data_IF_536615673787
#
_entry.id   IF_536615673787
#
_cell.length_a   1.000
_cell.length_b   1.000
_cell.length_c   1.000
_cell.angle_alpha   90.00
_cell.angle_beta   90.00
_cell.angle_gamma   90.00
#
_symmetry.space_group_name_H-M   'P 1'
#
loop_
_entity.id
_entity.type
_entity.pdbx_description
1 polymer ?
#
# COMPACT_ATOMS: atom_id res chain seq x y z
N UNK A 1 -4.42 -11.88 -17.87
CA UNK A 1 -4.54 -11.31 -16.87
C UNK A 1 -5.10 -9.97 -16.43
N UNK A 2 -5.76 -9.50 -16.02
CA UNK A 2 -6.22 -8.01 -16.21
C UNK A 2 -6.10 -7.73 -15.07
N UNK A 3 -5.41 -6.28 -15.12
CA UNK A 3 -4.90 -5.60 -13.66
C UNK A 3 -5.65 -5.27 -12.51
N UNK A 4 -7.16 -5.34 -12.77
CA UNK A 4 -7.94 -5.53 -11.86
C UNK A 4 -7.87 -7.20 -11.11
N UNK A 5 -7.73 -8.09 -11.49
CA UNK A 5 -7.30 -9.75 -10.96
C UNK A 5 -6.45 -9.26 -9.79
N UNK A 6 -5.18 -8.83 -9.78
CA UNK A 6 -4.55 -8.01 -8.72
C UNK A 6 -5.12 -7.31 -7.70
N UNK A 7 -6.06 -6.55 -7.97
CA UNK A 7 -6.53 -5.53 -6.82
C UNK A 7 -7.47 -6.14 -6.03
N UNK A 8 -7.66 -7.56 -6.27
CA UNK A 8 -9.07 -8.22 -5.51
C UNK A 8 -8.60 -9.47 -4.66
N UNK A 9 -7.36 -10.26 -5.01
CA UNK A 9 -6.88 -11.07 -4.83
C UNK A 9 -5.96 -10.85 -3.25
N UNK A 10 -5.24 -9.86 -2.73
CA UNK A 10 -4.71 -9.43 -1.76
C UNK A 10 -6.26 -8.73 -0.58
N UNK A 11 -7.09 -8.00 -1.30
CA UNK A 11 -7.91 -7.31 -0.55
C UNK A 11 -8.83 -8.61 0.35
N UNK A 12 -9.33 -9.46 -0.07
CA UNK A 12 -9.73 -10.26 0.48
C UNK A 12 -9.17 -11.43 1.31
N UNK A 13 -8.15 -11.41 1.72
CA UNK A 13 -7.04 -12.53 1.75
C UNK A 13 -6.46 -11.54 3.43
N UNK A 14 -7.10 -9.88 3.60
CA UNK A 14 -6.30 -9.17 4.06
C UNK A 14 -7.71 -8.71 5.06
N UNK A 15 -9.18 -8.90 4.50
CA UNK A 15 -10.60 -7.50 5.04
C UNK A 15 -10.22 -6.35 4.65
N UNK A 16 -8.70 -5.87 4.52
CA UNK A 16 -8.65 -4.47 4.62
C UNK A 16 -8.81 -3.86 3.03
N UNK A 17 -10.02 -3.15 2.58
CA UNK A 17 -10.07 -2.94 1.63
C UNK A 17 -10.09 -0.96 1.44
N UNK A 18 -9.45 -1.00 0.25
CA UNK A 18 -9.16 0.09 -0.56
C UNK A 18 -9.96 1.01 -0.52
N UNK A 19 -10.42 2.12 0.37
CA UNK A 19 -11.06 2.92 0.50
C UNK A 19 -11.11 3.83 -0.96
N UNK A 20 -10.22 4.65 -1.31
CA UNK A 20 -9.84 5.69 -1.82
C UNK A 20 -8.53 5.61 -2.51
N UNK A 21 -8.38 6.17 -3.54
CA UNK A 21 -7.07 6.20 -4.41
C UNK A 21 -6.95 8.12 -4.16
N UNK A 22 -6.19 9.18 -4.08
CA UNK A 22 -6.18 9.99 -3.35
C UNK A 22 -4.28 10.60 -4.80
N UNK A 23 -4.31 12.05 -5.29
CA UNK A 23 -3.29 12.34 -5.97
C UNK A 23 -2.88 13.92 -5.20
N UNK A 24 -2.08 14.23 -4.70
CA UNK A 24 -1.73 15.33 -4.68
C UNK A 24 -0.05 15.12 -5.01
N UNK A 25 0.32 16.98 -5.44
CA UNK A 25 1.46 17.51 -5.92
C UNK A 25 2.46 17.33 -5.45
N UNK A 26 2.80 17.18 -3.69
CA UNK A 26 3.68 17.24 -2.67
C UNK A 26 4.18 15.70 -2.99
N UNK A 27 3.16 14.28 -2.29
CA UNK A 27 2.98 13.26 -2.28
C UNK A 27 3.25 12.26 -3.19
N UNK A 28 2.46 12.52 -4.24
CA UNK A 28 2.09 11.60 -5.00
C UNK A 28 0.89 11.45 -5.09
N UNK A 29 0.55 10.12 -5.18
CA UNK A 29 -0.41 8.86 -5.41
C UNK A 29 -0.40 8.36 -3.80
N UNK A 30 -1.54 8.38 -3.10
CA UNK A 30 -1.95 7.99 -1.90
C UNK A 30 -2.88 7.06 -1.92
N UNK A 31 -2.91 5.78 -1.64
CA UNK A 31 -4.09 4.73 -1.54
C UNK A 31 -4.31 4.57 0.29
N UNK A 32 -5.81 4.97 0.17
CA UNK A 32 -6.17 4.63 1.70
C UNK A 32 -6.75 3.53 1.88
N UNK A 33 -6.31 2.78 3.06
CA UNK A 33 -7.21 1.50 3.06
C UNK A 33 -7.78 1.88 4.56
N UNK A 34 -8.59 0.73 4.72
CA UNK A 34 -9.34 0.91 6.24
C UNK A 34 -8.06 0.71 7.28
N UNK A 35 -6.84 -0.24 7.21
CA UNK A 35 -6.24 0.02 8.72
C UNK A 35 -5.20 0.87 8.22
N UNK A 36 -4.89 1.52 7.27
CA UNK A 36 -3.25 2.12 6.77
C UNK A 36 -3.56 2.78 5.51
N UNK A 37 -2.84 4.30 5.89
CA UNK A 37 -2.14 4.95 4.44
C UNK A 37 -1.15 4.20 4.03
N UNK A 38 -1.07 4.19 2.40
CA UNK A 38 -0.06 3.58 1.77
C UNK A 38 0.91 4.72 0.88
N UNK A 39 1.97 5.73 0.82
CA UNK A 39 2.15 6.84 0.17
C UNK A 39 3.31 6.15 -0.95
N UNK A 40 2.51 5.99 -2.06
CA UNK A 40 3.17 5.25 -3.41
C UNK A 40 4.55 6.83 -4.46
N UNK A 41 3.61 7.78 -4.08
CA UNK A 41 4.91 9.04 -4.45
C UNK A 41 3.98 8.89 -5.93
N UNK A 42 4.95 10.36 -6.86
CA UNK A 42 4.43 10.67 -7.92
C UNK A 42 4.57 10.03 -8.72
N UNK A 43 5.17 8.85 -9.42
CA UNK A 43 5.05 7.91 -10.45
C UNK A 43 4.81 6.41 -10.01
N UNK A 44 3.75 5.62 -10.84
CA UNK A 44 3.48 4.33 -10.16
C UNK A 44 4.13 3.47 -11.73
N UNK A 45 4.71 2.60 -11.01
CA UNK A 45 5.10 1.38 -12.34
C UNK A 45 4.72 0.08 -11.45
N UNK A 46 5.15 -1.58 -12.29
CA UNK A 46 4.65 -2.62 -11.63
C UNK A 46 4.81 -2.96 -10.78
N UNK A 47 6.84 -2.21 -10.26
CA UNK A 47 7.47 -2.80 -9.43
C UNK A 47 7.01 -1.81 -7.98
N UNK A 48 6.24 -0.70 -8.10
CA UNK A 48 5.98 -0.49 -6.89
C UNK A 48 4.14 -1.06 -6.28
N UNK A 49 3.77 -1.70 -7.15
CA UNK A 49 2.59 -2.27 -7.17
C UNK A 49 2.92 -3.63 -6.64
N UNK A 50 3.56 -4.18 -7.01
CA UNK A 50 4.36 -5.52 -6.08
C UNK A 50 4.89 -5.52 -5.40
N UNK A 51 5.53 -4.40 -4.74
CA UNK A 51 6.04 -4.05 -3.54
C UNK A 51 4.74 -3.51 -2.62
N UNK A 52 4.02 -2.95 -2.76
CA UNK A 52 3.07 -2.60 -1.88
C UNK A 52 1.99 -4.13 -1.93
N UNK A 53 2.06 -4.64 -2.43
CA UNK A 53 1.21 -6.54 -2.57
C UNK A 53 2.46 -7.21 -1.65
N UNK A 54 3.62 -7.00 -1.89
CA UNK A 54 4.25 -8.00 -0.42
C UNK A 54 3.78 -7.33 0.47
N UNK A 55 4.06 -5.91 1.02
CA UNK A 55 4.16 -5.15 2.06
C UNK A 55 2.99 -5.83 3.15
N UNK A 56 1.89 -5.46 2.16
CA UNK A 56 0.31 -5.80 2.80
C UNK A 56 0.51 -7.39 2.99
N UNK A 57 0.59 -8.28 2.78
CA UNK A 57 0.93 -9.72 2.45
C UNK A 57 2.03 -9.88 4.53
N UNK A 58 3.27 -9.16 4.38
CA UNK A 58 3.72 -9.40 5.73
C UNK A 58 2.98 -8.56 6.51
N UNK A 59 2.58 -7.83 6.51
CA UNK A 59 1.71 -6.72 7.61
C UNK A 59 1.06 -7.78 8.32
N UNK A 60 -0.08 -8.37 7.32
CA UNK A 60 -1.56 -9.39 7.83
C UNK A 60 -0.43 -10.31 8.48
N UNK A 61 0.76 -11.23 7.33
CA UNK A 61 0.89 -12.39 8.00
C UNK A 61 2.01 -11.90 9.72
N UNK A 62 2.71 -10.90 9.82
CA UNK A 62 2.71 -10.43 11.04
C UNK A 62 1.98 -10.03 11.92
N UNK A 63 0.86 -9.91 11.48
CA UNK A 63 -0.27 -9.18 12.56
C UNK A 63 0.42 -7.50 12.82
N UNK A 64 1.22 -6.66 12.06
CA UNK A 64 1.50 -5.54 12.24
C UNK A 64 0.71 -4.44 12.11
N UNK A 65 0.29 -3.94 12.89
CA UNK A 65 -0.88 -2.53 12.71
C UNK A 65 0.06 -1.26 12.80
N UNK A 66 0.13 -0.93 11.27
CA UNK A 66 1.00 -0.12 11.30
C UNK A 66 -0.29 0.97 10.39
N UNK A 67 0.22 2.43 10.77
CA UNK A 67 -0.92 3.67 10.26
C UNK A 67 -0.71 4.12 8.88
N UNK A 68 0.88 4.14 8.51
CA UNK A 68 1.48 4.76 6.99
C UNK A 68 2.42 3.57 6.67
N UNK A 69 2.11 3.32 5.25
CA UNK A 69 3.72 2.48 4.60
C UNK A 69 4.00 3.28 3.46
N UNK A 70 5.12 3.62 3.87
CA UNK A 70 5.85 4.56 2.91
C UNK A 70 6.57 3.79 1.87
N UNK A 71 5.87 3.66 0.43
CA UNK A 71 7.14 3.09 -0.66
C UNK A 71 7.37 4.25 -1.64
N UNK A 72 7.83 5.92 -0.99
CA UNK A 72 8.55 6.90 -1.42
C UNK A 72 9.89 6.90 -2.75
N UNK A 73 10.75 6.13 -1.17
CA UNK A 73 12.43 5.99 -0.59
C UNK A 73 12.38 4.27 -2.13
N UNK A 74 13.79 4.73 -3.13
CA UNK A 74 13.88 3.23 -3.31
C UNK A 74 14.69 2.70 -3.09
N UNK A 75 15.26 3.46 -1.33
CA UNK A 75 16.30 2.64 -0.56
C UNK A 75 15.37 1.40 0.21
N UNK A 76 13.90 1.06 0.00
CA UNK A 76 13.51 0.29 1.00
C UNK A 76 11.84 0.87 1.00
N UNK A 77 11.10 0.29 2.06
CA UNK A 77 9.63 0.38 2.73
C UNK A 77 9.97 0.98 3.89
N UNK A 78 9.11 2.27 4.15
CA UNK A 78 9.19 2.81 5.72
C UNK A 78 7.72 2.42 6.58
N UNK A 79 7.91 1.90 7.80
CA UNK A 79 6.65 1.66 8.31
C UNK A 79 6.61 2.39 9.20
N UNK A 80 5.48 3.38 9.52
CA UNK A 80 4.82 4.14 10.95
C UNK A 80 4.10 3.44 11.73
N UNK A 81 4.18 3.37 12.85
CA UNK A 81 3.04 2.61 13.59
C UNK A 81 2.53 3.89 14.86
N UNK A 82 1.11 3.93 14.68
CA UNK A 82 0.07 5.09 15.93
C UNK A 82 1.49 4.90 16.86
N UNK A 83 1.32 5.79 18.13
CA UNK A 83 1.83 5.16 19.49
C UNK A 83 1.25 4.65 20.33
#
# INVERSE_FOLDING_TARGET
MRVFDWIKYPIDLAENKLISINYNSVEGWIFEFEDFEAKLGTSLDSYKFENLLKTIEYLYAKRKNVSIVDLRSNAGISLKYDK
#
